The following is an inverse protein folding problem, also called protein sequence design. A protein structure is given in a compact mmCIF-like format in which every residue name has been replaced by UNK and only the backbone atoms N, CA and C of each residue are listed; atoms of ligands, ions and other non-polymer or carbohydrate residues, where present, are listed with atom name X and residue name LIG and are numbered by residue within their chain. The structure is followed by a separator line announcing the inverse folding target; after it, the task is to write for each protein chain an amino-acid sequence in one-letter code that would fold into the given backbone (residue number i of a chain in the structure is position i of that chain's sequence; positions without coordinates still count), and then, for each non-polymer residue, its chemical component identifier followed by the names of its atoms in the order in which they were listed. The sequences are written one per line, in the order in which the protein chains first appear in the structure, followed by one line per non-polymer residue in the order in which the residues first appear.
data_IF_593248337947
#
_entry.id   IF_593248337947
#
_cell.length_a   1.000
_cell.length_b   1.000
_cell.length_c   1.000
_cell.angle_alpha   90.00
_cell.angle_beta   90.00
_cell.angle_gamma   90.00
#
_symmetry.space_group_name_H-M   'P 1'
#
loop_
_entity.id
_entity.type
_entity.pdbx_description
1 polymer ?
#
# COMPACT_ATOMS: atom_id res chain seq x y z
N UNK A 1 -12.70 6.45 -16.11
CA UNK A 1 -11.93 5.11 -16.29
C UNK A 1 -12.72 4.01 -16.78
N UNK A 2 -12.58 3.11 -17.98
CA UNK A 2 -12.72 2.01 -18.51
C UNK A 2 -12.05 1.20 -17.81
N UNK A 3 -12.65 -0.18 -17.53
CA UNK A 3 -12.39 -1.60 -16.55
C UNK A 3 -13.06 -2.95 -17.69
N UNK A 4 -11.87 -3.74 -17.85
CA UNK A 4 -11.74 -4.97 -18.32
C UNK A 4 -11.29 -6.23 -17.76
N UNK A 5 -11.93 -7.26 -17.65
CA UNK A 5 -11.66 -8.32 -17.29
C UNK A 5 -11.96 -9.24 -18.49
N UNK A 6 -10.85 -10.55 -18.04
CA UNK A 6 -11.17 -11.91 -19.49
C UNK A 6 -10.98 -12.72 -18.61
N UNK A 7 -11.59 -13.79 -19.42
CA UNK A 7 -11.32 -15.07 -19.24
C UNK A 7 -10.47 -16.07 -19.73
N UNK A 8 -10.26 -15.80 -21.39
CA UNK A 8 -9.15 -15.63 -22.52
C UNK A 8 -8.29 -15.29 -22.49
N UNK A 9 -6.30 -15.75 -21.94
CA UNK A 9 -5.56 -15.19 -22.23
C UNK A 9 -5.28 -14.40 -23.84
N UNK A 10 -6.01 -15.28 -24.76
CA UNK A 10 -5.34 -14.53 -26.07
C UNK A 10 -6.36 -13.40 -26.27
N UNK A 11 -7.27 -13.04 -25.86
CA UNK A 11 -8.50 -12.21 -26.11
C UNK A 11 -7.96 -10.92 -25.51
N UNK A 12 -7.64 -11.24 -23.93
CA UNK A 12 -6.85 -10.34 -23.35
C UNK A 12 -5.57 -9.55 -23.82
N UNK A 13 -4.49 -10.40 -24.57
CA UNK A 13 -3.31 -10.03 -25.07
C UNK A 13 -3.83 -9.20 -26.28
N UNK A 14 -4.45 -9.98 -27.23
CA UNK A 14 -5.31 -8.66 -28.97
C UNK A 14 -5.91 -7.71 -28.28
N UNK A 15 -6.59 -7.63 -26.88
CA UNK A 15 -6.92 -6.57 -26.78
C UNK A 15 -6.20 -5.26 -26.04
N UNK A 16 -5.07 -6.30 -25.28
CA UNK A 16 -3.79 -5.00 -24.90
C UNK A 16 -3.44 -4.08 -26.40
N UNK A 17 -2.91 -5.40 -27.62
CA UNK A 17 -2.34 -4.94 -28.57
C UNK A 17 -2.97 -3.75 -29.06
N UNK A 18 -4.40 -4.22 -29.36
CA UNK A 18 -5.40 -2.89 -29.85
C UNK A 18 -5.63 -1.69 -29.33
N UNK A 19 -4.97 -1.49 -27.64
CA UNK A 19 -4.88 -0.10 -27.36
C UNK A 19 -3.63 0.26 -27.25
N UNK A 20 -2.71 -0.66 -27.33
CA UNK A 20 -1.20 0.45 -27.71
C UNK A 20 -1.49 0.60 -28.99
N UNK A 21 -1.38 -0.05 -29.54
CA UNK A 21 -1.81 0.36 -31.48
C UNK A 21 -2.61 1.73 -31.45
N UNK A 22 -3.05 2.15 -30.45
CA UNK A 22 -3.67 3.41 -30.30
C UNK A 22 -3.11 4.84 -29.60
N UNK A 23 -1.68 3.94 -29.52
CA UNK A 23 -0.45 4.94 -27.99
C UNK A 23 -1.66 4.88 -27.44
N UNK A 24 -3.10 4.22 -26.69
CA UNK A 24 -2.98 3.93 -25.33
C UNK A 24 -2.66 3.76 -24.09
N UNK A 25 -1.76 4.01 -22.85
CA UNK A 25 -1.03 3.20 -22.08
C UNK A 25 -1.98 2.40 -21.34
N UNK A 26 -1.55 1.31 -20.85
CA UNK A 26 -3.00 0.57 -20.39
C UNK A 26 -2.37 0.25 -18.74
N UNK A 27 -3.13 0.34 -18.01
CA UNK A 27 -2.99 -0.07 -16.55
C UNK A 27 -3.16 -1.91 -16.27
N UNK A 28 -2.59 -2.31 -15.55
CA UNK A 28 -3.30 -3.83 -15.69
C UNK A 28 -2.86 -4.49 -14.20
N UNK A 29 -3.95 -5.53 -13.38
CA UNK A 29 -3.60 -6.24 -12.62
C UNK A 29 -2.55 -7.34 -12.55
N UNK A 30 -1.29 -7.07 -11.72
CA UNK A 30 -0.67 -8.55 -12.30
C UNK A 30 -0.18 -9.45 -10.97
N UNK A 31 0.51 -10.11 -10.91
CA UNK A 31 1.24 -11.17 -9.88
C UNK A 31 2.96 -10.63 -9.65
N UNK A 32 3.43 -10.35 -8.96
CA UNK A 32 4.81 -9.45 -8.84
C UNK A 32 5.79 -10.53 -8.94
N UNK A 33 5.15 -12.19 -8.81
CA UNK A 33 5.96 -12.95 -8.88
C UNK A 33 6.77 -13.19 -10.15
N UNK A 34 5.81 -13.00 -11.13
CA UNK A 34 5.49 -13.40 -12.67
C UNK A 34 6.84 -12.57 -13.73
N UNK A 35 6.68 -11.02 -13.01
CA UNK A 35 7.62 -10.32 -13.50
C UNK A 35 9.45 -10.68 -13.30
N UNK A 36 9.14 -11.24 -14.40
CA UNK A 36 10.83 -11.32 -14.57
C UNK A 36 11.90 -10.41 -14.40
N UNK A 37 11.78 -8.81 -14.69
CA UNK A 37 12.50 -8.10 -14.71
C UNK A 37 12.92 -7.70 -12.82
N UNK A 38 12.26 -7.91 -12.39
CA UNK A 38 12.03 -8.05 -10.71
C UNK A 38 13.40 -8.77 -10.07
N UNK A 39 14.25 -8.22 -9.02
CA UNK A 39 15.19 -9.37 -8.64
C UNK A 39 14.35 -9.81 -8.07
N UNK A 40 15.16 -11.52 -7.59
CA UNK A 40 14.23 -12.68 -7.31
C UNK A 40 14.07 -12.15 -5.77
N UNK A 41 14.40 -11.36 -5.11
CA UNK A 41 13.67 -11.23 -3.46
C UNK A 41 12.66 -10.46 -3.51
N UNK A 42 12.38 -9.85 -4.56
CA UNK A 42 11.08 -9.24 -4.67
C UNK A 42 9.74 -9.84 -5.22
N UNK A 43 10.29 -11.16 -5.77
CA UNK A 43 8.74 -12.04 -6.58
C UNK A 43 8.35 -13.09 -5.29
N UNK A 44 7.64 -12.43 -4.50
CA UNK A 44 6.47 -13.57 -3.69
C UNK A 44 5.20 -13.24 -4.07
N UNK A 45 4.61 -14.57 -3.94
CA UNK A 45 3.39 -14.36 -4.08
C UNK A 45 2.12 -13.62 -3.83
N UNK A 46 2.25 -12.69 -5.09
CA UNK A 46 1.16 -11.66 -4.50
C UNK A 46 0.50 -10.52 -5.68
N UNK A 47 -0.65 -11.16 -5.68
CA UNK A 47 -1.66 -11.11 -7.38
C UNK A 47 -2.31 -9.29 -7.40
N UNK A 48 -1.71 -8.56 -6.44
CA UNK A 48 -2.68 -6.77 -6.35
C UNK A 48 -1.43 -6.35 -6.41
N UNK A 49 -0.23 -6.27 -7.82
CA UNK A 49 0.65 -5.09 -8.06
C UNK A 49 -0.27 -4.84 -9.40
N UNK A 50 0.30 -3.36 -9.29
CA UNK A 50 -0.17 -3.23 -10.79
C UNK A 50 0.69 -2.27 -11.53
N UNK A 51 0.92 -2.32 -13.18
CA UNK A 51 1.74 -1.81 -13.62
C UNK A 51 1.25 -1.75 -14.83
N UNK A 52 1.82 -0.46 -15.39
CA UNK A 52 1.55 0.20 -17.23
C UNK A 52 2.19 -0.25 -18.00
N UNK A 53 1.67 -1.10 -19.07
CA UNK A 53 2.23 -1.43 -20.17
C UNK A 53 1.42 -0.18 -21.30
N UNK A 54 2.35 0.39 -22.01
CA UNK A 54 2.80 1.71 -22.62
C UNK A 54 3.23 1.70 -23.88
N UNK A 55 4.07 0.33 -24.60
CA UNK A 55 3.98 0.39 -25.95
C UNK A 55 4.33 -1.37 -25.95
N UNK A 56 4.93 -1.80 -27.15
CA UNK A 56 5.68 -3.20 -27.79
C UNK A 56 6.73 -2.56 -28.99
N UNK A 57 7.82 -3.48 -28.47
CA UNK A 57 8.77 -3.22 -29.44
C UNK A 57 9.57 -4.91 -29.29
N UNK A 58 10.11 -5.02 -30.31
CA UNK A 58 10.66 -6.51 -30.99
C UNK A 58 9.82 -7.27 -30.44
N UNK A 59 8.12 -7.43 -30.36
CA UNK A 59 7.92 -8.30 -30.04
C UNK A 59 7.76 -8.97 -28.42
N UNK A 60 8.48 -7.66 -27.51
CA UNK A 60 8.56 -7.41 -25.81
C UNK A 60 7.35 -5.96 -25.47
N UNK A 61 6.95 -6.19 -24.30
CA UNK A 61 6.34 -4.95 -24.07
C UNK A 61 6.86 -4.36 -22.96
N UNK A 62 6.47 -2.57 -23.22
CA UNK A 62 7.48 -2.01 -22.71
C UNK A 62 6.54 -1.28 -21.45
N UNK A 63 6.93 -1.49 -20.24
CA UNK A 63 6.63 -1.78 -18.96
C UNK A 63 7.02 -0.01 -17.87
N UNK A 64 6.27 0.63 -17.21
CA UNK A 64 6.36 1.50 -16.26
C UNK A 64 5.70 0.67 -15.06
N UNK A 65 6.65 0.10 -14.14
CA UNK A 65 6.40 -0.16 -12.64
C UNK A 65 6.50 0.63 -11.45
N UNK A 66 5.96 0.92 -10.62
CA UNK A 66 5.93 1.47 -9.40
C UNK A 66 7.36 1.56 -8.49
N UNK A 67 7.46 0.16 -8.62
CA UNK A 67 8.57 -0.56 -8.08
C UNK A 67 10.24 -0.11 -8.89
N UNK A 68 10.30 0.02 -10.18
CA UNK A 68 11.39 0.87 -10.63
C UNK A 68 11.22 2.12 -10.83
N UNK A 69 13.29 2.39 -10.95
CA UNK A 69 13.48 3.89 -11.00
C UNK A 69 13.15 4.29 -12.31
N UNK A 70 13.55 3.38 -13.34
CA UNK A 70 12.97 3.41 -15.26
C UNK A 70 11.67 2.51 -15.47
N UNK A 71 11.85 2.59 -16.58
CA UNK A 71 10.93 2.26 -17.42
C UNK A 71 11.68 0.79 -17.60
N UNK A 72 10.87 -0.48 -18.00
CA UNK A 72 11.88 -1.40 -18.45
C UNK A 72 10.98 -2.31 -19.29
N UNK A 73 10.45 -3.83 -19.79
CA UNK A 73 10.25 -4.40 -20.75
C UNK A 73 9.96 -5.92 -20.35
N UNK A 74 9.41 -6.65 -20.71
CA UNK A 74 8.60 -7.97 -20.10
C UNK A 74 8.11 -8.63 -21.54
N UNK A 75 8.81 -10.30 -21.60
CA UNK A 75 8.36 -11.08 -22.16
C UNK A 75 6.75 -11.35 -22.63
N UNK A 76 6.08 -11.98 -23.96
CA UNK A 76 4.58 -12.26 -24.03
C UNK A 76 4.57 -13.15 -22.84
N UNK A 77 5.34 -14.41 -22.97
CA UNK A 77 5.10 -15.27 -21.83
C UNK A 77 5.14 -14.96 -20.37
N UNK A 78 5.76 -14.11 -19.98
CA UNK A 78 5.66 -13.61 -18.31
C UNK A 78 4.82 -12.94 -18.61
N UNK A 79 4.52 -11.65 -19.10
CA UNK A 79 3.19 -10.78 -19.17
C UNK A 79 1.51 -11.86 -19.13
N UNK A 80 1.61 -12.54 -19.72
CA UNK A 80 0.42 -13.47 -20.18
C UNK A 80 0.39 -14.74 -18.45
N UNK A 81 1.67 -15.06 -17.68
CA UNK A 81 1.43 -15.34 -16.77
C UNK A 81 0.84 -14.55 -15.35
N UNK A 82 1.78 -13.25 -15.33
CA UNK A 82 1.73 -12.63 -14.48
C UNK A 82 0.28 -11.91 -14.69
N UNK A 83 -0.75 -11.80 -15.94
CA UNK A 83 -2.24 -11.10 -15.49
C UNK A 83 -3.19 -12.30 -15.66
N UNK A 84 -2.61 -13.49 -15.56
CA UNK A 84 -3.68 -14.58 -15.52
C UNK A 84 -2.99 -15.20 -14.19
N UNK A 85 -2.12 -15.32 -13.22
CA UNK A 85 -1.82 -15.89 -11.99
C UNK A 85 -2.94 -16.62 -11.29
N UNK A 86 -2.83 -17.45 -10.69
CA UNK A 86 -3.83 -18.17 -9.69
C UNK A 86 -3.77 -17.84 -8.54
N UNK A 87 -4.52 -17.73 -7.58
CA UNK A 87 -4.58 -17.65 -6.16
C UNK A 87 -5.48 -16.20 -6.08
N UNK A 88 -6.04 -15.70 -4.62
CA UNK A 88 -6.56 -14.46 -4.62
C UNK A 88 -5.75 -13.79 -3.96
N UNK A 89 -6.05 -12.34 -4.46
CA UNK A 89 -7.20 -12.25 -5.57
C UNK A 89 -6.47 -12.42 -6.75
N UNK A 90 -7.65 -12.89 -7.82
CA UNK A 90 -6.93 -13.52 -9.09
C UNK A 90 -7.15 -12.36 -9.97
N UNK A 91 -5.92 -12.40 -10.76
CA UNK A 91 -5.79 -10.94 -11.39
C UNK A 91 -6.56 -10.65 -13.10
N UNK A 92 -7.13 -12.58 -13.43
CA UNK A 92 -8.07 -12.57 -14.48
C UNK A 92 -7.83 -11.60 -15.32
N UNK A 93 -6.44 -10.98 -15.95
CA UNK A 93 -6.23 -10.35 -17.20
C UNK A 93 -6.96 -9.11 -17.19
N UNK A 94 -6.98 -8.36 -16.11
CA UNK A 94 -7.63 -7.27 -15.58
C UNK A 94 -6.89 -5.81 -15.74
N UNK A 95 -7.57 -5.11 -16.95
CA UNK A 95 -7.09 -4.11 -17.59
C UNK A 95 -7.74 -2.64 -17.16
N UNK A 96 -6.95 -1.65 -17.12
CA UNK A 96 -7.77 -0.44 -17.50
C UNK A 96 -7.27 1.16 -17.62
N UNK A 97 -7.81 2.12 -18.30
CA UNK A 97 -7.35 2.93 -18.80
C UNK A 97 -8.37 4.17 -18.36
N UNK A 98 -7.44 5.15 -18.78
CA UNK A 98 -8.71 6.92 -18.91
C UNK A 98 -9.40 6.65 -20.31
N UNK A 99 -10.55 6.88 -20.38
CA UNK A 99 -11.57 6.86 -21.63
C UNK A 99 -11.41 8.85 -21.82
N UNK A 100 -11.06 9.15 -20.86
CA UNK A 100 -11.38 10.63 -21.19
C UNK A 100 -10.33 11.42 -19.77
N UNK A 101 -9.68 12.37 -20.17
CA UNK A 101 -8.82 12.93 -19.17
C UNK A 101 -9.79 14.37 -18.59
N UNK A 102 -9.85 14.57 -18.09
CA UNK A 102 -10.70 16.39 -18.02
C UNK A 102 -9.56 17.22 -18.13
N UNK A 103 -9.90 18.56 -18.97
CA UNK A 103 -8.57 19.55 -18.36
C UNK A 103 -8.88 20.47 -17.17
N UNK A 104 -9.70 20.26 -16.26
CA UNK A 104 -9.95 20.84 -15.22
C UNK A 104 -10.59 19.74 -14.39
N UNK A 105 -9.87 19.88 -12.90
CA UNK A 105 -10.29 18.98 -11.40
C UNK A 105 -10.39 19.35 -10.89
N UNK A 106 -11.77 19.37 -10.13
CA UNK A 106 -11.93 20.11 -8.90
C UNK A 106 -11.27 19.60 -7.91
N UNK A 107 -9.61 20.23 -7.57
CA UNK A 107 -9.11 19.26 -6.36
C UNK A 107 -9.08 19.46 -5.11
N UNK A 108 -10.04 20.61 -4.69
CA UNK A 108 -10.43 20.86 -3.44
C UNK A 108 -11.28 20.29 -2.79
N UNK A 109 -12.67 19.79 -3.93
CA UNK A 109 -13.43 19.01 -3.68
C UNK A 109 -12.91 17.51 -3.35
N UNK A 110 -11.87 17.01 -4.46
CA UNK A 110 -11.13 16.18 -4.60
C UNK A 110 -10.34 15.01 -3.08
N UNK A 111 -9.70 16.60 -2.49
CA UNK A 111 -9.00 17.29 -1.44
C UNK A 111 -10.07 16.00 -0.12
N UNK A 112 -11.37 16.89 0.52
CA UNK A 112 -11.86 16.84 1.46
C UNK A 112 -12.92 15.33 1.31
N UNK A 113 -13.29 14.86 -0.39
CA UNK A 113 -13.58 13.18 -0.26
C UNK A 113 -12.63 12.41 -0.06
N UNK A 114 -11.20 12.53 -0.04
CA UNK A 114 -10.00 11.26 -0.05
C UNK A 114 -9.91 12.00 1.90
N UNK A 115 -9.91 12.66 2.00
CA UNK A 115 -9.56 13.13 3.39
C UNK A 115 -10.52 12.16 4.21
N UNK A 116 -12.00 12.43 4.10
CA UNK A 116 -13.43 11.95 4.53
C UNK A 116 -12.86 10.30 4.39
N UNK A 117 -12.58 9.85 3.08
CA UNK A 117 -13.37 8.45 3.04
C UNK A 117 -11.81 7.45 4.04
N UNK A 118 -10.70 8.45 3.67
CA UNK A 118 -9.85 7.83 4.47
C UNK A 118 -9.81 8.03 6.23
N UNK A 119 -10.47 9.26 6.71
CA UNK A 119 -10.57 9.57 8.45
C UNK A 119 -11.44 8.53 8.73
N UNK A 120 -12.56 8.09 7.80
CA UNK A 120 -13.91 7.37 8.19
C UNK A 120 -13.31 5.84 8.35
N UNK A 121 -12.90 5.35 6.90
CA UNK A 121 -11.88 3.93 7.09
C UNK A 121 -11.48 3.43 8.19
N UNK A 122 -10.32 4.33 8.46
CA UNK A 122 -9.60 4.57 9.86
C UNK A 122 -10.08 4.40 11.16
N UNK A 123 -11.36 4.94 11.38
CA UNK A 123 -12.41 4.93 12.57
C UNK A 123 -13.24 4.66 12.91
N UNK A 124 -13.98 4.79 11.89
CA UNK A 124 -15.56 4.07 12.02
C UNK A 124 -15.87 2.45 11.71
N UNK A 125 -15.03 1.61 11.16
CA UNK A 125 -15.11 0.52 10.31
C UNK A 125 -15.71 -0.40 11.81
N UNK A 126 -17.16 -1.14 12.09
CA UNK A 126 -17.15 -1.48 13.30
C UNK A 126 -16.74 -2.72 13.49
N UNK A 127 -16.21 -3.41 12.65
CA UNK A 127 -14.84 -4.41 13.14
C UNK A 127 -13.39 -4.17 13.52
N UNK A 128 -13.20 -5.22 14.25
CA UNK A 128 -11.53 -4.76 15.01
C UNK A 128 -10.56 -4.92 13.84
N UNK A 129 -10.73 -5.09 13.10
CA UNK A 129 -9.34 -5.77 11.85
C UNK A 129 -8.87 -4.65 11.09
N UNK A 130 -9.34 -3.39 11.21
CA UNK A 130 -9.49 -2.15 10.07
C UNK A 130 -8.94 -0.95 10.87
N UNK A 131 -8.17 -0.23 10.29
CA UNK A 131 -7.91 0.85 10.88
C UNK A 131 -7.40 0.89 12.11
N UNK A 132 -7.14 2.42 13.31
CA UNK A 132 -6.78 2.15 14.56
C UNK A 132 -6.95 0.85 15.43
N UNK A 133 -8.55 0.63 15.03
CA UNK A 133 -9.34 -0.48 15.74
C UNK A 133 -7.77 -2.02 15.41
N UNK A 134 -7.88 -2.12 13.95
CA UNK A 134 -6.78 -2.99 13.31
C UNK A 134 -5.68 -3.14 14.13
N UNK A 135 -4.77 -1.91 14.28
CA UNK A 135 -3.71 -1.55 15.19
C UNK A 135 -3.87 -2.12 16.36
N UNK A 136 -5.00 -1.96 17.67
CA UNK A 136 -4.76 -2.44 18.77
C UNK A 136 -5.28 -3.54 18.67
N UNK A 137 -5.93 -4.30 17.79
CA UNK A 137 -6.18 -5.37 17.69
C UNK A 137 -5.05 -6.60 17.04
N UNK A 138 -3.90 -6.01 16.51
CA UNK A 138 -2.66 -6.64 16.10
C UNK A 138 -1.81 -6.59 17.54
N UNK A 139 -1.32 -5.40 17.88
CA UNK A 139 -0.81 -5.28 19.25
C UNK A 139 -1.31 -6.56 20.29
N UNK A 140 -2.38 -5.91 20.59
CA UNK A 140 -2.91 -7.43 21.72
C UNK A 140 -2.50 -8.60 21.14
N UNK A 141 -2.54 -9.44 20.05
CA UNK A 141 -1.80 -10.46 19.61
C UNK A 141 -0.43 -10.71 19.31
N UNK A 142 0.23 -9.52 19.22
CA UNK A 142 1.77 -9.76 19.59
C UNK A 142 2.65 -9.77 20.93
N UNK A 143 1.20 -9.36 21.38
CA UNK A 143 2.14 -9.43 22.94
C UNK A 143 2.03 -11.40 23.09
N UNK A 144 0.97 -11.59 23.12
CA UNK A 144 0.91 -13.12 23.05
C UNK A 144 1.90 -14.12 22.07
N UNK A 145 2.58 -13.77 20.80
CA UNK A 145 2.70 -14.72 19.74
C UNK A 145 3.57 -15.23 20.57
N UNK A 146 4.79 -14.91 21.28
CA UNK A 146 5.61 -16.26 21.55
C UNK A 146 4.85 -17.56 22.38
N UNK A 147 4.32 -16.80 23.15
CA UNK A 147 3.43 -18.01 24.37
C UNK A 147 2.28 -19.14 23.29
N UNK A 148 1.75 -18.39 22.37
CA UNK A 148 0.94 -19.26 20.98
C UNK A 148 1.61 -19.65 20.31
N UNK A 149 2.53 -19.67 19.66
CA UNK A 149 3.56 -19.30 18.47
C UNK A 149 4.82 -20.38 18.59
N UNK A 150 5.38 -20.34 19.40
CA UNK A 150 6.63 -20.96 19.55
C UNK A 150 7.74 -19.58 19.50
N UNK A 151 9.10 -19.46 19.91
CA UNK A 151 9.42 -18.35 19.46
C UNK A 151 10.10 -17.88 17.94
N UNK A 152 10.57 -19.37 17.87
CA UNK A 152 10.64 -19.24 15.71
C UNK A 152 9.58 -18.62 15.10
N UNK A 153 8.22 -19.03 15.51
CA UNK A 153 7.49 -18.79 14.23
C UNK A 153 7.03 -17.30 14.60
N UNK A 154 6.82 -17.02 16.16
CA UNK A 154 6.46 -15.52 16.50
C UNK A 154 7.86 -14.68 15.81
N UNK A 155 8.69 -14.82 15.47
CA UNK A 155 9.80 -14.21 14.81
C UNK A 155 9.56 -14.38 13.71
N UNK A 156 9.37 -15.10 13.02
CA UNK A 156 8.70 -15.38 11.50
C UNK A 156 7.80 -14.36 10.91
N UNK A 157 6.37 -14.33 12.24
CA UNK A 157 5.46 -13.57 12.14
C UNK A 157 5.70 -12.22 12.24
N UNK A 158 6.86 -11.60 12.93
CA UNK A 158 7.19 -10.34 13.49
C UNK A 158 7.79 -10.21 11.92
N UNK A 159 9.02 -10.65 11.44
CA UNK A 159 9.76 -10.45 10.28
C UNK A 159 8.65 -9.99 9.40
N UNK A 160 7.65 -10.75 9.10
CA UNK A 160 6.49 -10.32 7.91
C UNK A 160 5.95 -9.68 8.05
N UNK A 161 5.24 -9.16 9.47
CA UNK A 161 4.85 -7.64 9.64
C UNK A 161 5.80 -6.38 9.17
N UNK A 162 7.01 -6.35 9.77
CA UNK A 162 8.07 -5.54 9.28
C UNK A 162 7.90 -5.24 8.17
N UNK A 163 7.96 -6.51 7.48
CA UNK A 163 8.28 -6.64 5.70
C UNK A 163 7.19 -5.33 5.27
N UNK A 164 5.98 -5.73 5.76
CA UNK A 164 4.86 -4.97 5.47
C UNK A 164 4.68 -3.65 5.08
N UNK A 165 5.36 -3.34 6.72
CA UNK A 165 5.40 -1.79 7.25
C UNK A 165 6.67 -0.86 6.28
N UNK A 166 8.42 -1.87 5.95
CA UNK A 166 9.27 -1.04 6.07
C UNK A 166 9.51 -1.18 3.84
N UNK A 167 9.51 -2.55 3.71
CA UNK A 167 8.94 -2.34 2.00
C UNK A 167 7.63 -2.22 1.60
N UNK A 168 6.64 -2.61 1.61
CA UNK A 168 5.92 -2.42 0.97
C UNK A 168 5.10 -1.30 1.70
N UNK A 169 5.37 -0.64 3.01
CA UNK A 169 4.99 0.30 3.38
C UNK A 169 6.13 1.73 2.70
N UNK A 170 5.63 3.03 3.46
CA UNK A 170 7.24 3.62 3.09
C UNK A 170 8.13 3.93 4.37
N UNK A 171 8.99 2.91 4.33
CA UNK A 171 9.98 3.05 5.38
C UNK A 171 10.17 2.64 6.26
N UNK A 172 8.81 2.42 6.81
CA UNK A 172 8.33 2.11 8.40
C UNK A 172 7.05 2.96 9.03
N UNK A 173 6.94 3.89 8.29
CA UNK A 173 6.05 4.96 8.95
C UNK A 173 4.79 4.53 8.07
N UNK A 174 4.36 3.46 7.61
CA UNK A 174 3.02 2.69 7.37
C UNK A 174 2.03 3.39 6.10
N UNK A 175 2.95 4.53 5.48
CA UNK A 175 2.48 6.00 4.82
C UNK A 175 2.14 6.88 5.51
N UNK A 176 2.22 7.19 6.68
CA UNK A 176 2.03 8.21 7.57
C UNK A 176 2.92 9.76 6.57
N UNK A 177 3.92 10.01 6.50
CA UNK A 177 4.57 10.39 5.95
C UNK A 177 4.18 11.29 4.63
N UNK A 178 3.84 10.26 3.97
CA UNK A 178 3.06 10.46 2.75
C UNK A 178 2.20 10.96 2.41
N UNK A 179 1.37 10.79 3.60
CA UNK A 179 -0.11 11.30 3.72
C UNK A 179 -0.48 12.66 4.92
N UNK A 180 1.18 12.43 5.88
CA UNK A 180 0.95 14.08 6.44
C UNK A 180 1.80 14.99 5.28
N UNK A 181 2.93 14.81 4.34
CA UNK A 181 2.64 15.88 2.93
C UNK A 181 1.65 16.21 1.92
N UNK A 182 0.28 15.17 2.08
CA UNK A 182 -0.33 15.39 1.54
C UNK A 182 -1.86 16.43 2.31
N UNK A 183 -2.03 16.28 3.53
CA UNK A 183 -2.23 17.25 4.55
C UNK A 183 -1.58 18.62 4.52
N UNK A 184 -0.64 18.61 4.55
CA UNK A 184 0.58 19.69 4.33
C UNK A 184 0.36 20.73 3.22
N UNK A 185 0.06 19.69 2.19
CA UNK A 185 0.23 20.58 0.85
C UNK A 185 -1.41 21.10 0.83
N UNK A 186 -2.30 20.11 1.45
CA UNK A 186 -3.74 20.43 1.11
C UNK A 186 -4.40 21.37 2.05
N UNK A 187 -3.27 21.65 3.13
CA UNK A 187 -3.83 22.92 4.09
C UNK A 187 -3.71 24.20 3.79
N UNK A 188 -2.40 24.40 2.48
CA UNK A 188 -1.81 25.54 1.91
C UNK A 188 -2.97 25.71 0.63
N UNK A 189 -3.37 24.89 0.00
CA UNK A 189 -4.82 25.02 -1.05
C UNK A 189 -5.61 25.38 -0.24
N UNK A 190 -6.06 24.74 0.49
CA UNK A 190 -7.31 25.42 1.22
C UNK A 190 -7.72 25.77 2.42
N UNK A 191 -6.08 26.47 2.82
CA UNK A 191 -6.54 27.92 3.43
C UNK A 191 -6.80 27.24 5.08
N UNK A 192 -6.25 26.08 5.38
CA UNK A 192 -6.86 25.35 6.94
C UNK A 192 -5.43 25.01 7.26
N UNK A 193 -5.30 25.85 8.42
CA UNK A 193 -4.28 25.61 9.37
C UNK A 193 -4.70 24.09 10.14
N UNK A 194 -6.05 23.98 10.18
CA UNK A 194 -6.42 22.60 11.09
C UNK A 194 -5.72 21.37 10.32
N UNK A 195 -5.41 21.58 9.20
CA UNK A 195 -4.76 20.42 8.37
C UNK A 195 -3.51 20.43 8.23
N UNK A 196 -2.65 21.64 8.75
CA UNK A 196 -1.51 21.73 8.59
C UNK A 196 -0.84 21.05 10.25
N UNK A 197 -1.85 21.49 11.46
CA UNK A 197 -1.48 20.85 12.56
C UNK A 197 -1.63 19.60 12.79
N UNK A 198 -3.01 18.71 12.16
CA UNK A 198 -2.99 17.44 11.94
C UNK A 198 -1.98 16.59 11.13
N UNK A 199 -1.14 17.75 9.87
CA UNK A 199 -0.27 16.77 9.36
C UNK A 199 1.02 16.60 10.20
N UNK A 200 1.35 17.56 11.60
CA UNK A 200 2.47 17.18 12.48
C UNK A 200 2.02 16.07 12.96
N UNK A 201 1.24 15.99 13.43
CA UNK A 201 0.36 14.66 14.48
C UNK A 201 1.04 13.50 13.50
N UNK A 202 0.38 13.47 12.20
CA UNK A 202 0.69 12.54 11.60
C UNK A 202 2.28 12.16 11.41
N UNK A 203 2.96 13.07 11.18
CA UNK A 203 4.21 13.28 10.80
C UNK A 203 4.86 11.84 12.40
N UNK A 204 4.65 12.46 13.50
CA UNK A 204 4.80 12.14 14.52
C UNK A 204 4.04 10.50 14.61
N UNK A 205 2.97 10.53 14.26
CA UNK A 205 2.65 8.83 14.68
C UNK A 205 3.42 7.98 13.74
N UNK A 206 3.65 8.70 12.40
CA UNK A 206 4.59 7.88 11.60
C UNK A 206 6.43 7.47 12.31
N UNK A 207 7.01 8.56 13.24
CA UNK A 207 7.75 8.48 13.40
C UNK A 207 7.47 7.03 14.72
N UNK A 208 6.25 7.21 15.60
CA UNK A 208 6.30 6.16 16.38
C UNK A 208 6.44 4.62 15.52
N UNK A 209 5.58 4.82 14.40
CA UNK A 209 5.71 3.45 13.67
C UNK A 209 7.04 2.98 12.89
N UNK A 210 7.63 3.43 12.95
CA UNK A 210 9.20 3.30 12.49
C UNK A 210 10.09 3.68 13.75
N UNK A 211 9.78 3.84 14.63
CA UNK A 211 10.76 3.28 15.74
C UNK A 211 10.28 1.81 16.22
N UNK A 212 8.80 1.48 15.94
CA UNK A 212 8.67 0.13 15.86
C UNK A 212 8.98 -0.83 14.87
N UNK A 213 9.19 -0.68 13.94
CA UNK A 213 9.98 -1.07 13.07
C UNK A 213 11.31 -1.40 13.20
N UNK A 214 11.89 -0.52 13.14
CA UNK A 214 13.20 -0.37 13.94
C UNK A 214 13.68 -1.22 14.99
N UNK A 215 12.45 -1.44 16.03
CA UNK A 215 12.82 -2.79 17.28
C UNK A 215 12.62 -3.69 16.83
N UNK A 216 12.02 -3.77 16.37
CA UNK A 216 11.16 -4.92 15.49
C UNK A 216 12.53 -6.02 14.76
N UNK A 217 12.71 -5.23 13.97
CA UNK A 217 13.59 -6.07 13.30
C UNK A 217 14.96 -6.09 14.05
N UNK A 218 15.42 -5.34 14.85
CA UNK A 218 16.38 -5.97 15.95
C UNK A 218 16.20 -7.19 16.51
N UNK A 219 14.66 -7.36 17.55
CA UNK A 219 13.80 -8.42 17.32
C UNK A 219 14.55 -9.71 16.46
N UNK A 220 14.16 -9.48 15.23
CA UNK A 220 13.75 -10.33 14.07
C UNK A 220 15.46 -11.17 14.34
N UNK A 221 16.59 -9.99 14.30
CA UNK A 221 17.77 -10.46 14.21
C UNK A 221 18.77 -11.10 15.95
N UNK A 222 17.81 -11.14 16.72
CA UNK A 222 18.28 -12.19 17.78
C UNK A 222 19.43 -11.23 18.66
N UNK A 223 19.51 -9.80 18.33
CA UNK A 223 20.30 -9.25 18.88
C UNK A 223 20.27 -9.12 20.78
N UNK A 224 21.11 -9.90 21.18
CA UNK A 224 21.22 -10.33 22.39
C UNK A 224 21.21 -9.36 23.91
N UNK A 225 21.56 -8.19 23.30
CA UNK A 225 21.97 -6.90 23.68
C UNK A 225 21.27 -5.83 23.74
N UNK A 226 20.28 -5.29 24.33
CA UNK A 226 19.49 -4.45 24.54
C UNK A 226 17.93 -4.21 23.30
N UNK A 227 17.49 -5.41 23.33
CA UNK A 227 16.26 -5.37 22.28
C UNK A 227 14.92 -5.35 23.35
N UNK A 228 13.61 -4.93 22.70
CA UNK A 228 12.29 -4.77 23.15
C UNK A 228 11.91 -6.58 23.24
N UNK A 229 11.60 -6.15 24.17
CA UNK A 229 10.30 -7.53 23.69
C UNK A 229 8.92 -7.55 23.38
N UNK A 230 8.58 -8.82 22.81
CA UNK A 230 7.00 -8.82 22.42
C UNK A 230 6.00 -8.15 23.29
N UNK A 231 6.33 -7.84 23.75
CA UNK A 231 5.04 -6.92 25.48
C UNK A 231 5.50 -5.31 24.43
N UNK A 232 6.74 -4.95 24.48
CA UNK A 232 6.71 -3.67 24.75
C UNK A 232 6.92 -3.09 23.34
N UNK A 233 6.95 -4.24 22.65
CA UNK A 233 6.16 -3.48 20.80
C UNK A 233 4.77 -4.03 20.64
N UNK A 234 4.39 -4.54 21.31
CA UNK A 234 2.93 -4.32 21.50
C UNK A 234 2.84 -3.13 22.76
N UNK A 235 2.82 -2.76 23.22
CA UNK A 235 2.73 -1.62 23.70
C UNK A 235 3.37 -0.10 23.34
N UNK A 236 4.12 -0.44 22.12
CA UNK A 236 4.07 0.74 21.43
C UNK A 236 2.89 0.95 20.27
N UNK A 237 2.97 -0.15 19.46
CA UNK A 237 1.82 -0.31 18.52
C UNK A 237 0.05 0.06 19.26
N UNK A 238 0.11 -0.52 20.36
CA UNK A 238 -0.76 -0.13 20.96
C UNK A 238 -0.92 1.83 21.61
N UNK A 239 -0.34 2.03 21.90
CA UNK A 239 -0.26 3.43 22.05
C UNK A 239 -0.13 4.54 20.40
N UNK A 240 0.77 3.58 19.49
CA UNK A 240 0.29 4.65 17.82
C UNK A 240 -1.14 4.24 17.38
N UNK A 241 -1.77 3.16 18.01
CA UNK A 241 -3.13 2.86 17.58
C UNK A 241 -4.24 4.21 18.51
N UNK A 242 -3.93 4.41 19.69
CA UNK A 242 -4.94 5.48 20.50
C UNK A 242 -4.55 6.34 19.29
N UNK A 243 -3.00 7.22 19.68
CA UNK A 243 -2.66 8.08 18.39
C UNK A 243 -3.35 8.69 17.35
N UNK A 244 -3.14 7.16 16.56
CA UNK A 244 -3.78 7.59 15.43
C UNK A 244 -5.38 7.24 15.38
N UNK A 245 -6.21 6.67 16.25
CA UNK A 245 -7.90 6.95 16.47
C UNK A 245 -8.09 8.42 16.97
N UNK A 246 -7.14 9.17 17.65
CA UNK A 246 -7.38 10.37 17.65
C UNK A 246 -7.48 11.54 16.85
N UNK A 247 -6.14 11.10 16.01
CA UNK A 247 -5.50 11.95 14.88
C UNK A 247 -6.59 11.82 13.72
N UNK A 248 -7.03 10.98 13.60
CA UNK A 248 -8.13 10.46 12.50
C UNK A 248 -9.13 10.53 12.91
N UNK A 249 -9.53 10.79 13.81
CA UNK A 249 -11.46 10.98 14.47
C UNK A 249 -11.19 12.75 14.29
N UNK A 250 -10.24 13.32 14.85
CA UNK A 250 -10.46 15.12 14.41
C UNK A 250 -10.50 14.90 12.56
N UNK A 251 -9.46 14.64 12.07
CA UNK A 251 -9.63 14.85 10.46
C UNK A 251 -11.08 14.56 10.25
N UNK A 252 -11.61 13.37 10.92
CA UNK A 252 -13.01 13.55 10.09
C UNK A 252 -13.73 14.19 10.15
N UNK A 253 -13.41 15.18 11.82
CA UNK A 253 -14.79 16.05 11.94
C UNK A 253 -14.22 17.06 11.12
N UNK A 254 -13.19 17.61 10.67
CA UNK A 254 -12.88 18.81 9.73
C UNK A 254 -13.07 18.03 8.85
N UNK A 255 -13.51 17.33 7.97
CA UNK A 255 -13.94 16.93 6.81
C UNK A 255 -15.22 16.40 6.69
N UNK A 256 -15.78 16.32 7.47
CA UNK A 256 -17.55 16.44 7.40
C UNK A 256 -18.44 17.66 7.46
N UNK A 257 -17.69 19.07 7.38
CA UNK A 257 -18.21 20.14 7.07
C UNK A 257 -18.35 20.40 5.69
N UNK A 258 -17.48 19.72 5.18
CA UNK A 258 -17.30 20.11 3.67
C UNK A 258 -17.67 19.28 2.60
#
# INVERSE_FOLDING_TARGET
IERKKFSSTTTAMTELDKMLDKGQPVGMLTSVFYLDYLPAAYRFHFNAHNIIVYGKENGRYLVSDPVMETTTDISYEDLVRARFAKGMPEPSGRMYYPVQIPGEYPLEKAIWIGIKETSDRMTTIPIPLFGAKGMLYLSKRLRHWPERLGNRKAILWLGNLIRMQEEIGTGGAGFRFLYAAFLDQSSAMLKNDELFDISKQMTSNGDLLRDFAYYAGRVCKNRTSDTKTFSELADMLEEVSHREQKTFTQLYQVSKSK
#
